data_IF_757210646523
#
_entry.id   IF_757210646523
#
_cell.length_a   1.000
_cell.length_b   1.000
_cell.length_c   1.000
_cell.angle_alpha   90.00
_cell.angle_beta   90.00
_cell.angle_gamma   90.00
#
_symmetry.space_group_name_H-M   'P 1'
#
loop_
_entity.id
_entity.type
_entity.pdbx_description
1 polymer ?
#
# COMPACT_ATOMS: atom_id res chain seq x y z
N UNK A 1 -9.25 45.94 -3.62
CA UNK A 1 -8.37 45.85 -4.69
C UNK A 1 -7.19 45.35 -5.18
N UNK A 2 -7.16 44.10 -5.96
CA UNK A 2 -6.43 44.12 -7.11
C UNK A 2 -5.13 44.39 -7.26
N UNK A 3 -4.15 43.59 -7.73
CA UNK A 3 -4.17 43.10 -8.76
C UNK A 3 -3.26 41.80 -8.68
N UNK A 4 -3.29 39.92 -9.33
CA UNK A 4 -3.00 39.05 -9.67
C UNK A 4 -2.10 39.57 -10.55
N UNK A 5 -0.45 38.99 -10.87
CA UNK A 5 -0.20 38.95 -11.75
C UNK A 5 0.33 37.35 -12.01
N UNK A 6 -0.71 36.65 -12.57
CA UNK A 6 -0.49 35.57 -13.67
C UNK A 6 0.75 35.43 -14.62
N UNK A 7 2.00 34.90 -14.29
CA UNK A 7 2.79 34.63 -15.27
C UNK A 7 2.29 32.96 -15.81
N UNK A 8 2.06 33.53 -17.24
CA UNK A 8 2.14 32.85 -18.17
C UNK A 8 3.13 31.80 -18.48
N UNK A 9 3.47 30.72 -18.77
CA UNK A 9 4.11 29.88 -18.84
C UNK A 9 3.64 28.75 -20.06
N UNK A 10 4.53 29.47 -20.85
CA UNK A 10 3.33 28.74 -22.32
C UNK A 10 3.65 27.25 -21.96
N UNK A 11 2.35 26.65 -21.84
CA UNK A 11 2.47 24.56 -22.27
C UNK A 11 2.55 24.65 -23.61
N UNK A 12 4.00 24.03 -23.24
CA UNK A 12 4.10 23.03 -24.53
C UNK A 12 2.52 22.37 -24.71
N UNK A 13 2.10 22.80 -26.22
CA UNK A 13 1.35 21.50 -26.54
C UNK A 13 2.07 20.18 -26.84
N UNK A 14 1.70 19.20 -25.79
CA UNK A 14 2.49 17.87 -26.40
C UNK A 14 1.26 17.40 -27.53
N UNK A 15 1.75 17.25 -28.81
CA UNK A 15 0.68 16.80 -29.82
C UNK A 15 0.34 15.15 -29.45
N UNK A 16 -0.40 14.79 -28.92
CA UNK A 16 -0.27 13.19 -28.91
C UNK A 16 -0.40 12.30 -29.82
N UNK A 17 1.22 12.23 -30.44
CA UNK A 17 1.46 11.40 -31.46
C UNK A 17 1.61 9.95 -31.14
N UNK A 18 0.39 8.98 -31.50
CA UNK A 18 0.81 7.94 -31.47
C UNK A 18 1.32 7.21 -32.35
N UNK A 19 2.76 7.00 -31.76
CA UNK A 19 3.73 6.39 -32.27
C UNK A 19 3.72 4.65 -32.09
N UNK A 20 3.67 4.17 -33.42
CA UNK A 20 3.42 2.80 -33.21
C UNK A 20 4.87 2.24 -32.73
N UNK A 21 5.87 2.41 -33.18
CA UNK A 21 7.43 1.71 -32.36
C UNK A 21 8.39 2.74 -32.87
N UNK A 22 9.55 2.14 -31.78
CA UNK A 22 10.47 3.30 -31.45
C UNK A 22 11.20 3.39 -32.58
N UNK A 23 11.42 2.99 -34.11
CA UNK A 23 11.65 3.70 -35.29
C UNK A 23 11.27 4.51 -35.88
N UNK A 24 9.86 4.52 -35.69
CA UNK A 24 9.42 5.63 -36.22
C UNK A 24 8.95 7.30 -35.61
N UNK A 25 9.50 6.47 -33.91
CA UNK A 25 10.04 8.06 -33.38
C UNK A 25 11.48 8.63 -33.96
N UNK A 26 12.29 7.76 -33.89
CA UNK A 26 13.86 7.95 -34.74
C UNK A 26 13.77 9.00 -35.79
N UNK A 27 12.50 7.93 -36.61
CA UNK A 27 13.02 8.66 -38.15
C UNK A 27 12.01 9.83 -38.30
N UNK A 28 10.96 10.17 -37.31
CA UNK A 28 10.42 11.43 -37.07
C UNK A 28 11.21 12.16 -36.62
N UNK A 29 11.90 12.33 -35.54
CA UNK A 29 12.70 13.45 -34.69
C UNK A 29 14.13 13.62 -35.53
N UNK A 30 14.61 12.30 -36.50
CA UNK A 30 16.11 12.79 -37.05
C UNK A 30 16.07 12.19 -37.91
N UNK A 31 14.95 13.07 -39.15
CA UNK A 31 14.95 12.74 -40.35
C UNK A 31 15.75 12.32 -41.48
N UNK A 32 16.95 13.03 -41.05
CA UNK A 32 18.20 13.09 -42.15
C UNK A 32 19.45 12.47 -41.56
N UNK A 33 19.95 12.39 -42.48
CA UNK A 33 21.82 11.72 -42.13
C UNK A 33 22.04 12.70 -41.13
N UNK A 34 22.61 14.18 -41.28
CA UNK A 34 23.16 15.25 -41.06
C UNK A 34 22.39 15.39 -39.07
N UNK A 35 20.80 15.24 -39.21
CA UNK A 35 20.53 15.27 -38.08
C UNK A 35 21.00 13.51 -36.93
N UNK A 36 20.87 12.89 -37.36
CA UNK A 36 21.29 11.70 -36.96
C UNK A 36 22.81 11.48 -36.43
N UNK A 37 23.72 11.80 -37.55
CA UNK A 37 25.20 11.83 -36.84
C UNK A 37 25.10 12.91 -35.59
N UNK A 38 24.63 13.87 -35.33
CA UNK A 38 24.96 14.96 -33.96
C UNK A 38 24.30 14.34 -33.08
N UNK A 39 23.53 13.11 -33.30
CA UNK A 39 22.99 12.57 -32.20
C UNK A 39 24.16 11.65 -31.06
N UNK A 40 24.71 12.10 -29.83
CA UNK A 40 25.47 11.69 -29.21
C UNK A 40 24.87 10.40 -27.78
N UNK A 41 23.31 10.92 -27.47
CA UNK A 41 22.65 9.86 -26.23
C UNK A 41 21.29 9.93 -27.14
N UNK A 42 20.84 8.73 -26.95
CA UNK A 42 19.45 9.09 -27.10
C UNK A 42 18.35 7.87 -25.92
N UNK A 43 17.45 8.14 -25.30
CA UNK A 43 16.73 7.91 -24.26
C UNK A 43 15.43 7.66 -24.63
N UNK A 44 15.16 6.45 -25.09
CA UNK A 44 13.56 5.88 -25.41
C UNK A 44 12.95 5.38 -23.72
N UNK A 45 12.52 6.56 -23.18
CA UNK A 45 11.66 6.75 -22.01
C UNK A 45 10.29 5.81 -22.63
N UNK A 46 9.95 4.45 -22.44
CA UNK A 46 8.38 3.94 -22.18
C UNK A 46 8.24 4.37 -21.15
N UNK A 47 7.72 5.96 -20.90
CA UNK A 47 6.90 5.48 -19.70
C UNK A 47 5.80 4.60 -20.44
N UNK A 48 5.07 3.67 -19.25
CA UNK A 48 4.30 3.02 -19.11
C UNK A 48 3.18 4.26 -18.45
N UNK A 49 2.48 4.21 -19.68
CA UNK A 49 1.40 5.31 -20.38
C UNK A 49 0.42 4.39 -19.22
N UNK A 50 -0.37 4.76 -18.00
CA UNK A 50 -0.52 4.19 -17.01
C UNK A 50 -2.22 4.53 -17.82
N UNK A 51 -2.33 3.94 -19.40
CA UNK A 51 -3.34 4.13 -19.30
C UNK A 51 -4.81 2.95 -18.83
N UNK A 52 -5.72 3.62 -18.43
CA UNK A 52 -6.65 2.99 -17.54
C UNK A 52 -7.27 1.73 -18.55
N UNK A 53 -7.27 0.53 -18.23
CA UNK A 53 -7.62 -0.53 -18.12
C UNK A 53 -7.97 -0.65 -19.40
N UNK A 54 -7.01 -1.77 -20.27
CA UNK A 54 -6.91 -2.09 -21.56
C UNK A 54 -6.39 -2.10 -22.79
N UNK A 55 -5.60 -1.33 -22.59
CA UNK A 55 -4.91 -0.96 -23.61
C UNK A 55 -3.22 -1.31 -23.59
N UNK A 56 -2.27 -2.16 -24.44
CA UNK A 56 -1.23 -3.03 -23.72
C UNK A 56 -0.59 -1.99 -24.77
N UNK A 57 0.73 -1.30 -23.35
CA UNK A 57 1.72 -0.50 -23.49
C UNK A 57 2.54 -1.88 -23.98
N UNK A 58 2.73 -2.63 -25.20
CA UNK A 58 4.18 -3.02 -25.51
C UNK A 58 4.26 -2.84 -27.18
N UNK A 59 3.55 -2.23 -27.63
CA UNK A 59 4.11 -1.71 -29.17
C UNK A 59 5.08 -1.00 -29.36
N UNK A 60 6.01 -0.14 -28.78
CA UNK A 60 7.12 0.27 -28.69
C UNK A 60 8.50 -0.27 -28.59
N UNK A 61 8.17 -1.79 -28.29
CA UNK A 61 9.18 -2.73 -27.97
C UNK A 61 9.27 -3.54 -29.12
N UNK A 62 8.53 -3.49 -30.14
CA UNK A 62 8.03 -4.91 -30.93
C UNK A 62 8.67 -4.02 -32.28
N UNK A 63 9.81 -4.22 -32.86
CA UNK A 63 10.18 -4.26 -33.99
C UNK A 63 11.92 -4.22 -34.55
N UNK A 64 12.17 -3.69 -35.05
CA UNK A 64 14.21 -3.92 -35.42
C UNK A 64 14.39 -2.32 -35.82
N UNK A 65 15.27 -1.85 -34.40
CA UNK A 65 15.97 -0.45 -34.49
C UNK A 65 17.17 -0.42 -35.26
N UNK A 66 17.11 0.41 -35.88
CA UNK A 66 18.01 0.42 -36.83
C UNK A 66 18.87 1.80 -36.29
N UNK A 67 20.18 1.64 -35.69
CA UNK A 67 21.13 2.56 -35.76
C UNK A 67 22.38 2.75 -36.30
N UNK A 68 22.25 2.37 -37.71
CA UNK A 68 23.43 2.46 -38.40
C UNK A 68 24.01 4.11 -38.77
N UNK A 69 23.01 4.37 -38.78
CA UNK A 69 22.91 5.87 -39.14
C UNK A 69 23.27 7.12 -38.15
N UNK A 70 23.38 6.58 -36.79
CA UNK A 70 23.46 7.20 -35.89
C UNK A 70 25.31 6.86 -35.27
N UNK A 71 25.95 7.38 -35.96
CA UNK A 71 27.73 7.41 -36.24
C UNK A 71 28.38 7.72 -34.79
N UNK A 72 28.06 8.75 -34.44
CA UNK A 72 28.29 9.35 -33.15
C UNK A 72 27.42 8.80 -32.02
N UNK A 73 26.72 7.83 -31.63
CA UNK A 73 25.47 7.58 -30.85
C UNK A 73 26.60 6.97 -30.01
N UNK A 74 27.14 7.58 -28.17
CA UNK A 74 27.79 7.17 -26.91
C UNK A 74 27.00 6.10 -26.48
N UNK A 75 25.49 6.42 -26.21
CA UNK A 75 25.11 6.08 -25.30
C UNK A 75 23.64 5.67 -25.45
N UNK A 76 23.20 4.49 -25.21
CA UNK A 76 21.62 3.96 -25.60
C UNK A 76 20.84 3.39 -24.75
N UNK A 77 19.96 4.53 -24.04
CA UNK A 77 19.20 3.54 -23.21
C UNK A 77 17.49 3.78 -23.49
N UNK A 78 17.46 2.60 -23.17
CA UNK A 78 16.09 2.09 -22.97
C UNK A 78 15.60 1.57 -21.83
N UNK A 79 14.04 2.04 -21.29
CA UNK A 79 13.40 1.28 -20.33
C UNK A 79 13.89 -0.25 -19.63
N UNK A 80 13.95 -0.91 -20.26
CA UNK A 80 14.28 -2.13 -20.67
C UNK A 80 15.84 -2.42 -19.93
N UNK A 81 16.42 -1.51 -20.44
CA UNK A 81 18.19 -1.60 -19.95
C UNK A 81 18.06 -1.09 -18.77
N UNK A 82 17.25 0.10 -17.97
CA UNK A 82 17.10 0.78 -16.77
C UNK A 82 16.68 -0.18 -15.60
N UNK A 83 15.06 -1.18 -16.13
CA UNK A 83 14.85 -2.04 -15.12
C UNK A 83 15.84 -2.94 -14.95
N UNK A 84 16.53 -3.98 -16.34
CA UNK A 84 17.66 -4.50 -15.65
C UNK A 84 18.80 -4.15 -15.11
N UNK A 85 19.30 -2.80 -14.82
CA UNK A 85 19.93 -1.69 -14.06
C UNK A 85 19.84 -1.88 -12.66
N UNK A 86 18.57 -1.57 -12.33
CA UNK A 86 17.55 -1.52 -11.03
C UNK A 86 17.67 -2.46 -10.55
N UNK A 87 17.01 -4.28 -11.23
CA UNK A 87 17.32 -5.70 -10.62
C UNK A 87 19.03 -5.70 -10.83
N UNK A 88 19.78 -5.47 -10.95
CA UNK A 88 21.13 -5.64 -10.98
C UNK A 88 21.62 -5.00 -9.34
N UNK A 89 21.27 -3.77 -9.49
CA UNK A 89 21.35 -3.01 -7.91
C UNK A 89 20.92 -3.68 -7.27
N UNK A 90 19.78 -3.74 -7.14
CA UNK A 90 19.42 -4.71 -5.68
C UNK A 90 19.42 -5.73 -5.34
N UNK A 91 20.24 -6.76 -6.15
CA UNK A 91 20.88 -8.11 -6.12
C UNK A 91 22.38 -7.70 -5.50
N UNK A 92 23.31 -6.59 -6.52
CA UNK A 92 24.36 -6.28 -5.50
C UNK A 92 24.02 -5.73 -4.04
N UNK A 93 23.14 -4.79 -4.00
CA UNK A 93 22.70 -4.18 -2.59
C UNK A 93 22.48 -5.08 -1.82
N UNK A 94 21.71 -6.44 -2.13
CA UNK A 94 21.39 -7.26 -1.19
C UNK A 94 22.77 -8.34 -1.10
N UNK A 95 23.87 -8.63 -1.77
CA UNK A 95 24.34 -9.16 -1.48
C UNK A 95 25.48 -8.65 -0.54
N UNK A 96 25.40 -7.00 -0.67
CA UNK A 96 26.32 -6.10 0.19
C UNK A 96 25.84 -5.94 1.69
N UNK A 97 24.26 -6.03 2.28
CA UNK A 97 23.48 -5.81 3.21
C UNK A 97 23.32 -7.12 3.62
N UNK A 98 23.25 -8.00 3.09
CA UNK A 98 22.84 -9.45 3.25
C UNK A 98 23.90 -10.31 3.08
N UNK A 99 25.13 -10.57 3.40
CA UNK A 99 26.04 -11.43 2.89
C UNK A 99 25.59 -13.01 3.83
N UNK A 100 25.79 -13.79 2.95
CA UNK A 100 25.73 -15.21 3.57
C UNK A 100 24.40 -15.51 3.93
N UNK A 101 23.21 -14.44 3.59
CA UNK A 101 22.23 -14.45 4.69
C UNK A 101 20.84 -16.23 4.46
N UNK A 102 20.54 -16.43 4.80
CA UNK A 102 19.54 -17.53 4.16
C UNK A 102 18.32 -17.14 3.95
N UNK A 103 18.33 -15.71 3.73
CA UNK A 103 17.49 -14.59 2.94
C UNK A 103 18.10 -14.65 1.64
N UNK A 104 17.52 -14.85 0.83
CA UNK A 104 18.25 -14.80 -1.04
C UNK A 104 17.44 -13.43 -1.61
N UNK A 105 16.63 -12.89 -1.03
CA UNK A 105 16.42 -10.99 -1.10
C UNK A 105 16.04 -10.34 -0.38
N UNK A 106 15.87 -8.97 -0.05
CA UNK A 106 14.97 -8.64 1.01
C UNK A 106 13.42 -8.61 0.93
N UNK A 107 12.83 -9.27 -0.38
CA UNK A 107 11.47 -9.58 -0.29
C UNK A 107 11.14 -10.75 0.35
N UNK A 108 12.06 -11.76 0.60
CA UNK A 108 12.52 -12.77 1.47
C UNK A 108 12.59 -12.00 2.74
N UNK A 109 13.47 -11.05 3.36
CA UNK A 109 13.45 -10.81 4.39
C UNK A 109 12.12 -10.49 4.87
N UNK A 110 11.31 -9.44 4.11
CA UNK A 110 10.37 -9.16 4.82
C UNK A 110 9.22 -9.82 4.93
N UNK A 111 8.92 -10.83 3.83
CA UNK A 111 8.18 -11.59 4.50
C UNK A 111 8.07 -12.11 5.83
N UNK A 112 9.46 -13.34 5.89
CA UNK A 112 9.80 -13.56 7.28
C UNK A 112 9.64 -12.76 7.95
N UNK A 113 9.96 -11.19 8.33
CA UNK A 113 9.66 -10.52 9.31
C UNK A 113 7.87 -10.18 9.31
N UNK A 114 7.25 -10.38 8.78
CA UNK A 114 5.88 -10.09 8.19
C UNK A 114 5.39 -11.67 9.36
N UNK A 115 5.65 -12.52 9.10
CA UNK A 115 5.63 -14.05 9.56
C UNK A 115 5.99 -14.30 10.90
N UNK A 116 6.48 -13.32 11.49
CA UNK A 116 7.53 -13.71 12.43
C UNK A 116 6.70 -12.68 13.15
N UNK A 117 6.22 -11.87 13.23
CA UNK A 117 5.12 -10.44 14.14
C UNK A 117 3.91 -11.23 14.11
N UNK A 118 3.66 -11.89 12.87
CA UNK A 118 2.10 -12.63 13.02
C UNK A 118 2.42 -13.84 14.11
N UNK A 119 3.27 -14.61 13.97
CA UNK A 119 3.62 -15.54 14.84
C UNK A 119 3.20 -15.42 16.36
N UNK A 120 4.41 -13.95 16.78
CA UNK A 120 4.26 -13.10 18.21
C UNK A 120 2.70 -12.74 18.34
N UNK A 121 2.39 -11.86 17.60
CA UNK A 121 0.93 -11.19 17.99
C UNK A 121 0.05 -11.65 18.09
N UNK A 122 -0.48 -13.11 17.37
CA UNK A 122 -1.75 -13.66 16.96
C UNK A 122 -2.08 -14.58 18.49
N UNK A 123 -0.68 -14.81 19.08
CA UNK A 123 -1.59 -15.29 20.15
C UNK A 123 -1.84 -14.57 21.23
N UNK A 124 -0.77 -13.51 21.74
CA UNK A 124 -1.12 -12.54 22.32
C UNK A 124 -2.68 -11.91 22.33
N UNK A 125 -3.15 -11.75 20.43
CA UNK A 125 -4.48 -11.28 20.76
C UNK A 125 -5.52 -11.95 20.87
N UNK A 126 -4.96 -13.45 20.65
CA UNK A 126 -5.86 -14.52 21.24
C UNK A 126 -6.33 -14.67 22.90
N UNK A 127 -4.70 -14.09 23.92
CA UNK A 127 -4.80 -14.24 25.27
C UNK A 127 -5.98 -12.83 25.55
N UNK A 128 -5.36 -11.59 25.03
CA UNK A 128 -6.57 -10.26 25.19
C UNK A 128 -8.06 -10.49 24.93
N UNK A 129 -8.60 -11.38 24.00
CA UNK A 129 -9.66 -11.85 23.63
C UNK A 129 -10.38 -12.51 24.68
N UNK A 130 -9.54 -13.52 25.02
CA UNK A 130 -10.62 -14.55 25.94
C UNK A 130 -10.67 -13.50 27.31
N UNK A 131 -9.45 -12.93 27.79
CA UNK A 131 -9.52 -12.23 29.05
C UNK A 131 -10.59 -11.22 28.78
N UNK A 132 -11.27 -10.75 27.84
CA UNK A 132 -12.13 -9.59 27.65
C UNK A 132 -13.73 -9.80 27.48
N UNK A 133 -13.31 -11.33 26.74
CA UNK A 133 -14.73 -12.22 27.19
C UNK A 133 -15.04 -13.05 28.19
N UNK A 134 -14.06 -12.89 28.98
CA UNK A 134 -14.08 -13.38 30.41
C UNK A 134 -14.83 -12.54 31.21
N UNK A 135 -14.00 -11.22 31.35
CA UNK A 135 -14.75 -10.07 31.68
C UNK A 135 -16.22 -9.05 31.17
N UNK A 136 -16.38 -9.54 29.84
CA UNK A 136 -17.53 -9.13 29.21
C UNK A 136 -18.52 -10.57 29.96
N UNK A 137 -18.34 -11.45 30.49
CA UNK A 137 -19.22 -12.48 30.60
C UNK A 137 -19.50 -11.86 32.54
N UNK A 138 -18.38 -12.20 32.77
CA UNK A 138 -18.74 -11.59 34.42
C UNK A 138 -20.08 -10.18 34.13
N UNK A 139 -19.57 -9.21 33.87
CA UNK A 139 -19.94 -7.60 33.51
C UNK A 139 -21.97 -8.47 33.10
N UNK A 140 -21.88 -9.43 32.23
CA UNK A 140 -23.13 -9.53 31.91
C UNK A 140 -24.24 -10.10 32.85
N UNK A 141 -23.40 -11.07 33.46
CA UNK A 141 -23.98 -12.08 34.61
C UNK A 141 -24.36 -10.92 35.87
N UNK A 142 -23.44 -9.63 36.02
CA UNK A 142 -23.61 -9.01 37.08
C UNK A 142 -24.63 -8.20 36.85
N UNK A 143 -25.06 -7.76 35.67
CA UNK A 143 -25.97 -7.07 34.68
C UNK A 143 -27.47 -7.75 35.02
N UNK A 144 -27.26 -8.91 35.11
CA UNK A 144 -28.20 -9.22 35.20
C UNK A 144 -29.23 -9.84 33.27
N UNK A 145 -30.34 -10.58 33.48
CA UNK A 145 -31.02 -10.59 31.91
C UNK A 145 -31.35 -9.17 31.38
N UNK A 146 -31.86 -8.49 32.05
CA UNK A 146 -31.99 -7.09 31.56
C UNK A 146 -31.43 -6.21 30.62
N UNK A 147 -29.76 -6.46 31.22
CA UNK A 147 -28.75 -5.08 31.10
C UNK A 147 -28.24 -6.04 30.35
N UNK A 148 -28.09 -7.33 30.26
CA UNK A 148 -26.57 -8.46 29.44
C UNK A 148 -26.45 -7.87 27.69
N UNK A 149 -27.64 -7.24 27.12
CA UNK A 149 -27.86 -6.73 25.73
C UNK A 149 -26.74 -5.29 26.11
N UNK A 150 -27.20 -4.67 26.70
CA UNK A 150 -26.50 -3.79 26.98
C UNK A 150 -24.96 -3.33 27.31
N UNK A 151 -24.33 -4.23 27.98
CA UNK A 151 -23.13 -4.49 28.13
C UNK A 151 -22.55 -4.81 26.59
N UNK A 152 -23.09 -5.65 25.76
CA UNK A 152 -22.81 -6.26 24.75
C UNK A 152 -22.87 -4.75 23.37
N UNK A 153 -23.42 -3.87 23.58
CA UNK A 153 -23.72 -2.72 23.24
C UNK A 153 -23.19 -2.17 23.24
N UNK A 154 -22.60 -1.58 24.09
CA UNK A 154 -21.58 -1.08 24.93
C UNK A 154 -20.02 -1.15 24.13
N UNK A 155 -19.56 -2.46 24.39
CA UNK A 155 -18.42 -3.22 23.72
C UNK A 155 -18.31 -3.04 22.14
N UNK A 156 -19.55 -3.21 21.70
CA UNK A 156 -19.60 -3.24 20.11
C UNK A 156 -19.47 -1.90 19.35
N UNK A 157 -20.14 -0.79 20.45
CA UNK A 157 -20.26 0.37 20.17
C UNK A 157 -18.97 1.46 20.16
N UNK A 158 -17.53 0.80 21.46
CA UNK A 158 -16.77 1.39 21.32
C UNK A 158 -15.74 0.80 20.50
N UNK A 159 -15.91 -0.64 20.01
CA UNK A 159 -15.38 -0.99 18.69
C UNK A 159 -15.25 -0.43 17.39
N UNK A 160 -16.73 -0.09 17.22
CA UNK A 160 -17.13 0.71 16.24
C UNK A 160 -16.52 2.04 16.03
N UNK A 161 -16.71 3.16 17.09
CA UNK A 161 -15.92 4.22 17.24
C UNK A 161 -14.42 3.98 17.02
N UNK A 162 -13.73 3.30 16.98
CA UNK A 162 -12.35 2.70 16.79
C UNK A 162 -11.97 2.44 15.68
N UNK A 163 -13.10 1.13 15.02
CA UNK A 163 -12.68 1.14 13.46
C UNK A 163 -12.91 1.32 12.70
N UNK A 164 -13.76 2.97 12.88
CA UNK A 164 -14.36 4.05 11.77
C UNK A 164 -13.64 5.22 11.89
N UNK A 165 -12.29 5.32 13.26
CA UNK A 165 -12.19 6.76 13.42
C UNK A 165 -12.53 7.70 13.71
N UNK A 166 -13.94 7.39 14.31
CA UNK A 166 -14.59 8.17 15.16
C UNK A 166 -14.80 8.83 16.13
N UNK A 167 -13.74 8.82 16.49
CA UNK A 167 -13.40 9.12 18.30
C UNK A 167 -14.39 11.06 18.03
N UNK A 168 -14.38 11.59 17.36
CA UNK A 168 -14.87 12.79 17.52
C UNK A 168 -16.57 12.89 16.73
N UNK A 169 -16.92 11.45 17.00
CA UNK A 169 -18.75 11.41 16.37
C UNK A 169 -19.52 11.78 17.54
N UNK A 170 -19.82 12.69 18.37
CA UNK A 170 -20.54 12.96 19.15
C UNK A 170 -21.67 12.20 19.32
N UNK A 171 -22.54 11.66 18.38
CA UNK A 171 -23.52 10.62 18.59
C UNK A 171 -23.22 9.27 19.03
N UNK A 172 -21.98 8.77 18.63
CA UNK A 172 -21.45 7.49 18.77
C UNK A 172 -21.13 7.71 20.20
N UNK A 173 -20.22 9.22 20.86
CA UNK A 173 -19.77 9.24 22.06
C UNK A 173 -21.08 9.21 23.07
N UNK A 174 -22.24 9.76 22.64
CA UNK A 174 -23.25 10.06 23.38
C UNK A 174 -24.11 8.49 24.14
N UNK A 175 -24.09 7.65 22.43
CA UNK A 175 -24.60 6.40 23.06
C UNK A 175 -23.47 5.77 23.81
N UNK A 176 -22.30 5.62 23.94
CA UNK A 176 -21.75 5.23 24.71
C UNK A 176 -21.77 5.57 26.13
N UNK A 177 -21.92 6.73 26.46
CA UNK A 177 -22.26 7.31 27.62
C UNK A 177 -23.82 7.25 28.17
N UNK A 178 -25.01 6.79 27.66
CA UNK A 178 -26.11 6.66 27.75
C UNK A 178 -25.70 4.60 28.13
N UNK A 179 -25.34 4.06 27.51
CA UNK A 179 -25.10 2.42 27.85
C UNK A 179 -24.34 2.18 29.57
N UNK A 180 -23.40 3.74 29.37
CA UNK A 180 -22.38 3.59 30.88
C UNK A 180 -23.18 3.83 31.70
N UNK A 181 -23.88 5.14 31.79
CA UNK A 181 -24.83 5.61 33.03
C UNK A 181 -26.11 4.28 33.35
N UNK A 182 -26.77 3.61 32.50
CA UNK A 182 -27.72 2.59 32.47
C UNK A 182 -27.17 1.28 33.40
N UNK A 183 -25.83 1.11 33.03
CA UNK A 183 -24.73 -0.23 33.58
C UNK A 183 -24.24 0.47 34.93
N UNK A 184 -24.02 1.44 35.28
CA UNK A 184 -23.66 1.79 36.36
C UNK A 184 -24.81 1.72 37.62
N UNK A 185 -25.76 1.61 37.70
CA UNK A 185 -27.23 0.96 38.33
C UNK A 185 -26.62 -0.58 39.05
N UNK A 186 -25.54 -1.15 38.17
CA UNK A 186 -24.91 -2.18 38.46
C UNK A 186 -23.70 -2.91 38.33
N UNK A 187 -22.78 -2.24 38.03
CA UNK A 187 -21.44 -2.38 37.28
C UNK A 187 -20.73 -0.76 37.96
N UNK A 188 -19.84 -0.99 38.64
CA UNK A 188 -18.52 0.43 38.96
C UNK A 188 -18.20 0.68 38.04
N UNK A 189 -17.67 1.82 38.32
CA UNK A 189 -17.09 2.90 37.45
C UNK A 189 -15.72 2.35 36.84
N UNK A 190 -15.17 1.36 37.76
CA UNK A 190 -13.50 1.28 37.68
C UNK A 190 -14.08 -0.40 36.59
N UNK A 191 -15.25 -1.47 36.79
CA UNK A 191 -15.32 -2.33 36.29
C UNK A 191 -15.86 -1.71 34.76
N UNK A 192 -16.76 -0.72 34.62
CA UNK A 192 -16.56 -0.87 32.98
C UNK A 192 -15.66 0.52 32.61
N UNK A 193 -14.53 0.70 33.41
CA UNK A 193 -13.60 1.62 32.76
C UNK A 193 -12.44 0.68 32.41
N UNK A 194 -12.30 -0.66 33.07
CA UNK A 194 -11.55 -1.52 32.79
C UNK A 194 -11.87 -2.69 31.48
N UNK A 195 -13.48 -2.43 31.45
CA UNK A 195 -13.99 -3.43 29.92
C UNK A 195 -13.62 -2.43 28.72
N UNK A 196 -14.09 -0.72 28.94
CA UNK A 196 -13.56 -0.30 27.61
C UNK A 196 -12.40 0.00 27.58
N UNK A 197 -11.32 -0.05 28.42
CA UNK A 197 -9.77 0.03 27.97
C UNK A 197 -9.56 -1.32 27.40
N UNK A 198 -10.08 -2.71 28.28
CA UNK A 198 -9.61 -3.68 27.54
C UNK A 198 -10.14 -4.04 25.71
N UNK A 199 -11.70 -3.38 25.53
CA UNK A 199 -12.19 -3.40 24.45
C UNK A 199 -11.52 -2.27 23.40
N UNK A 200 -10.83 -1.80 23.98
CA UNK A 200 -9.93 -0.26 23.05
C UNK A 200 -8.54 -1.07 22.57
N UNK A 201 -7.83 -1.68 23.63
CA UNK A 201 -6.97 -2.52 23.28
C UNK A 201 -6.46 -3.81 22.39
N UNK A 202 -7.98 -4.57 22.61
CA UNK A 202 -8.21 -5.52 22.04
C UNK A 202 -8.35 -5.32 20.29
N UNK A 203 -9.11 -3.86 20.35
CA UNK A 203 -9.45 -3.48 18.23
C UNK A 203 -8.50 -3.34 18.14
N UNK A 204 -7.77 -2.41 18.48
CA UNK A 204 -6.20 -1.83 18.25
C UNK A 204 -5.33 -3.09 17.88
N UNK A 205 -5.12 -4.10 18.34
CA UNK A 205 -4.54 -5.14 18.11
C UNK A 205 -4.97 -6.26 17.31
N UNK A 206 -6.51 -5.85 16.79
CA UNK A 206 -6.92 -6.17 15.46
C UNK A 206 -6.88 -5.82 14.84
N UNK A 207 -6.89 -4.59 14.47
CA UNK A 207 -6.29 -3.49 13.04
C UNK A 207 -4.93 -3.88 12.91
N UNK A 208 -4.06 -4.14 14.12
CA UNK A 208 -2.62 -4.25 13.23
C UNK A 208 -2.43 -5.84 12.37
N UNK A 209 -3.02 -6.39 13.28
CA UNK A 209 -3.17 -8.01 12.67
C UNK A 209 -3.48 -7.74 11.72
N UNK A 210 -4.92 -7.17 11.48
CA UNK A 210 -5.34 -7.40 10.03
C UNK A 210 -4.69 -6.54 8.80
N UNK A 211 -3.61 -5.36 9.47
CA UNK A 211 -2.49 -5.14 7.78
C UNK A 211 -1.36 -5.78 8.04
N UNK A 212 -0.92 -6.63 9.03
CA UNK A 212 0.27 -7.32 8.80
C UNK A 212 -0.63 -8.65 7.25
N UNK A 213 -1.74 -9.14 8.29
CA UNK A 213 -2.56 -10.25 7.17
C UNK A 213 -2.34 -9.80 5.76
N UNK A 214 -2.91 -8.45 5.53
CA UNK A 214 -3.00 -8.20 4.53
C UNK A 214 -1.85 -7.97 3.42
N UNK A 215 -0.70 -7.07 4.25
CA UNK A 215 0.67 -7.34 4.16
C UNK A 215 1.42 -9.03 3.21
N UNK A 216 0.99 -9.99 4.24
CA UNK A 216 1.83 -11.42 3.74
C UNK A 216 0.54 -11.75 2.51
N UNK A 217 -1.31 -11.54 2.07
CA UNK A 217 -1.72 -12.10 1.05
C UNK A 217 -1.38 -11.06 -0.12
N UNK A 218 -0.95 -9.85 0.13
CA UNK A 218 -0.53 -9.06 -1.03
C UNK A 218 0.78 -9.54 -1.56
N UNK A 219 1.46 -9.99 -0.69
CA UNK A 219 3.16 -10.41 -1.15
C UNK A 219 2.78 -12.03 -1.94
N UNK A 220 1.68 -12.92 -1.66
CA UNK A 220 1.60 -14.05 -1.82
C UNK A 220 0.98 -14.26 -3.45
N UNK A 221 0.06 -13.59 -3.77
CA UNK A 221 -0.34 -13.68 -5.30
C UNK A 221 0.98 -13.97 -6.11
N UNK A 222 0.80 -14.92 -6.75
CA UNK A 222 1.51 -15.75 -8.07
C UNK A 222 1.45 -14.25 -8.90
N UNK A 223 2.90 -14.21 -9.00
CA UNK A 223 3.36 -13.60 -10.67
C UNK A 223 2.72 -15.05 -11.36
N UNK A 224 1.72 -15.00 -12.30
CA UNK A 224 1.40 -15.64 -13.23
C UNK A 224 2.23 -15.29 -14.08
N UNK A 225 3.40 -16.27 -14.62
CA UNK A 225 3.69 -16.28 -15.71
C UNK A 225 3.22 -16.58 -16.82
N UNK A 226 3.22 -15.57 -17.98
CA UNK A 226 2.75 -15.40 -19.12
C UNK A 226 3.92 -15.91 -19.84
N UNK A 227 4.38 -16.80 -20.06
CA UNK A 227 4.61 -18.04 -21.10
C UNK A 227 3.26 -18.22 -22.18
N UNK A 228 3.43 -17.41 -23.20
CA UNK A 228 3.31 -17.70 -24.32
C UNK A 228 3.51 -16.83 -25.34
#
# INVERSE_FOLDING_TARGET
MTEFLDQNYPSKQTKEIIMTTAQEFLDQNYPSKQTKEQVKSIDIHCSSIFINKKQKANNLTKGKLDLREFINLEEFITSENAAKMIIEIDVKITDIVLPDSEFGNFGQLKQEIVRLRLDVLTPQFQNKKAELEELAQIAKNKAGDNLEAIVSLLLRTQASIIKRKKGNDSFAQDQLEAFRDILQSKLTSEELKTLLSKQIELTNSEEQLNKLQQIRDQQAAPILHNNH
#
